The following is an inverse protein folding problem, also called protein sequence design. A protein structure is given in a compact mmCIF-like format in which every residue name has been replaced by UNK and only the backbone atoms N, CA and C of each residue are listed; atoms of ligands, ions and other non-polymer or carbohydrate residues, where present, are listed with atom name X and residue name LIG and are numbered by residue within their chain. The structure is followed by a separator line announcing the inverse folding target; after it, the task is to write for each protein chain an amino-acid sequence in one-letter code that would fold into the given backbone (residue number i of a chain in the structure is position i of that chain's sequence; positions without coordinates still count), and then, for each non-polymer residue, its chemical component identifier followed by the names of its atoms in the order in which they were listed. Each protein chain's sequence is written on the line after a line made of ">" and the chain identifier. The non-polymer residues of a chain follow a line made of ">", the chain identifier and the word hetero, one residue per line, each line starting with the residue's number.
data_IF_073091245626
#
_entry.id   IF_073091245626
#
_cell.length_a   1.000
_cell.length_b   1.000
_cell.length_c   1.000
_cell.angle_alpha   90.00
_cell.angle_beta   90.00
_cell.angle_gamma   90.00
#
_symmetry.space_group_name_H-M   'P 1'
#
loop_
_entity.id
_entity.type
_entity.pdbx_description
1 polymer ?
#
# COMPACT_ATOMS: atom_id res chain seq x y z
N UNK A 1 25.21 5.72 -7.67
CA UNK A 1 25.40 4.84 -7.16
C UNK A 1 23.89 4.83 -5.99
N UNK A 2 23.71 5.72 -5.05
CA UNK A 2 22.59 6.46 -4.35
C UNK A 2 21.12 6.06 -5.37
N UNK A 3 21.22 6.70 -6.33
CA UNK A 3 20.02 6.58 -7.22
C UNK A 3 18.85 5.42 -7.79
N UNK A 4 20.07 4.29 -7.67
CA UNK A 4 19.58 3.21 -7.96
C UNK A 4 19.11 2.25 -6.65
N UNK A 5 19.43 2.76 -5.49
CA UNK A 5 19.00 1.96 -4.20
C UNK A 5 17.69 2.26 -3.79
N UNK A 6 17.35 3.92 -4.10
CA UNK A 6 16.41 4.43 -4.09
C UNK A 6 14.95 4.04 -5.03
N UNK A 7 15.48 4.10 -6.07
CA UNK A 7 14.42 3.45 -7.12
C UNK A 7 14.18 1.57 -7.02
N UNK A 8 15.28 1.11 -6.49
CA UNK A 8 14.78 -0.09 -5.59
C UNK A 8 13.57 -0.45 -4.68
N UNK A 9 13.75 0.49 -3.81
CA UNK A 9 13.16 0.62 -2.82
C UNK A 9 11.55 1.24 -3.10
N UNK A 10 11.59 1.95 -3.90
CA UNK A 10 10.33 2.69 -4.90
C UNK A 10 9.46 1.28 -5.04
N UNK A 11 10.38 0.44 -6.21
CA UNK A 11 10.08 -0.74 -6.83
C UNK A 11 9.23 -1.74 -5.86
N UNK A 12 10.12 -1.75 -5.01
CA UNK A 12 9.71 -2.76 -3.24
C UNK A 12 8.51 -2.29 -2.92
N UNK A 13 8.41 -1.11 -2.43
CA UNK A 13 7.19 -0.27 -2.09
C UNK A 13 6.25 -0.46 -3.11
N UNK A 14 6.05 -0.26 -4.29
CA UNK A 14 4.88 -0.43 -5.21
C UNK A 14 4.59 -1.69 -5.58
N UNK A 15 5.34 -2.87 -5.80
CA UNK A 15 4.92 -4.16 -5.67
C UNK A 15 4.35 -4.42 -4.18
N UNK A 16 4.93 -4.20 -3.29
CA UNK A 16 3.73 -4.13 -1.71
C UNK A 16 2.43 -3.60 -1.89
N UNK A 17 2.31 -2.62 -2.47
CA UNK A 17 1.29 -2.14 -2.63
C UNK A 17 0.48 -2.77 -3.37
N UNK A 18 0.89 -2.88 -4.60
CA UNK A 18 -0.13 -3.83 -5.46
C UNK A 18 -0.33 -5.42 -4.65
N UNK A 19 -0.05 -6.16 -4.32
CA UNK A 19 0.17 -7.47 -3.09
C UNK A 19 -1.14 -7.17 -2.38
N UNK A 20 -1.15 -6.16 -1.34
CA UNK A 20 -2.09 -5.82 -0.98
C UNK A 20 -3.42 -5.23 -1.17
N UNK A 21 -3.59 -4.56 -2.32
CA UNK A 21 -4.46 -3.76 -3.15
C UNK A 21 -5.25 -5.31 -3.67
N UNK A 22 -4.56 -6.34 -4.19
CA UNK A 22 -5.07 -7.92 -4.81
C UNK A 22 -5.52 -8.32 -3.25
N UNK A 23 -5.43 -8.15 -2.51
CA UNK A 23 -5.52 -8.88 -1.22
C UNK A 23 -6.83 -8.52 -0.62
N UNK A 24 -7.05 -7.07 -0.86
CA UNK A 24 -8.55 -5.95 -0.24
C UNK A 24 -9.12 -6.69 -1.24
N UNK A 25 -8.97 -6.70 -2.63
CA UNK A 25 -10.05 -7.19 -3.69
C UNK A 25 -10.40 -8.42 -3.36
N UNK A 26 -9.48 -9.42 -3.05
CA UNK A 26 -10.43 -10.71 -2.63
C UNK A 26 -10.79 -11.01 -1.70
N UNK A 27 -10.89 -10.08 -0.74
CA UNK A 27 -11.73 -9.87 0.68
C UNK A 27 -13.02 -9.43 -0.10
N UNK A 28 -12.76 -8.02 -0.71
CA UNK A 28 -14.10 -7.62 -1.06
C UNK A 28 -14.91 -8.33 -1.96
N UNK A 29 -14.07 -9.31 -2.66
CA UNK A 29 -15.28 -9.83 -3.89
C UNK A 29 -15.65 -11.32 -2.93
N UNK A 30 -15.20 -11.89 -1.89
CA UNK A 30 -15.46 -12.91 -0.73
C UNK A 30 -16.99 -12.77 -0.09
N UNK A 31 -17.80 -11.91 0.09
CA UNK A 31 -18.99 -11.20 0.76
C UNK A 31 -19.47 -9.81 0.37
N UNK A 32 -20.46 -9.44 -0.15
CA UNK A 32 -21.01 -8.51 0.47
C UNK A 32 -21.56 -7.99 1.26
N UNK A 33 -21.65 -8.63 1.92
CA UNK A 33 -22.40 -9.03 3.69
C UNK A 33 -21.80 -9.02 4.93
N UNK A 34 -20.51 -8.85 4.57
CA UNK A 34 -19.42 -8.95 6.02
C UNK A 34 -18.16 -7.87 5.32
N UNK A 35 -18.40 -6.74 5.81
CA UNK A 35 -17.38 -5.62 6.46
C UNK A 35 -16.71 -6.51 7.25
N UNK A 36 -16.11 -7.01 7.51
CA UNK A 36 -14.78 -7.42 8.48
C UNK A 36 -14.19 -6.36 8.71
N UNK A 37 -13.47 -6.29 10.14
CA UNK A 37 -12.76 -5.53 10.37
C UNK A 37 -11.27 -5.72 9.99
N UNK A 38 -11.25 -7.11 9.41
CA UNK A 38 -9.77 -7.46 8.18
C UNK A 38 -9.60 -6.51 7.34
N UNK A 39 -11.39 -5.83 6.74
CA UNK A 39 -10.94 -5.56 5.52
C UNK A 39 -10.63 -3.79 5.88
N UNK A 40 -11.47 -3.26 7.14
CA UNK A 40 -10.85 -1.92 7.80
C UNK A 40 -9.70 -2.19 8.33
N UNK A 41 -8.78 -3.03 8.76
CA UNK A 41 -7.83 -2.90 9.30
C UNK A 41 -6.73 -2.57 7.98
N UNK A 42 -7.04 -3.28 6.99
CA UNK A 42 -6.36 -3.35 5.77
C UNK A 42 -6.80 -2.06 5.28
N UNK A 43 -7.35 -1.68 5.02
CA UNK A 43 -7.63 -0.18 4.44
C UNK A 43 -6.79 0.64 5.10
N UNK A 44 -6.87 0.91 6.73
CA UNK A 44 -6.20 1.81 7.09
C UNK A 44 -4.56 1.63 7.23
N UNK A 45 -4.37 0.21 6.96
CA UNK A 45 -2.88 0.58 6.63
C UNK A 45 -2.57 0.85 5.58
N UNK A 46 -3.49 0.53 4.11
CA UNK A 46 -3.52 1.08 3.08
C UNK A 46 -3.52 3.01 3.12
N UNK A 47 -3.89 3.49 3.98
CA UNK A 47 -3.85 4.61 3.55
C UNK A 47 -2.59 5.52 4.89
N UNK A 48 -2.02 4.68 5.48
CA UNK A 48 -0.62 5.32 6.23
C UNK A 48 0.57 4.58 5.46
N UNK A 49 0.75 3.55 4.59
CA UNK A 49 1.35 3.81 3.60
C UNK A 49 1.32 4.63 2.29
N UNK A 50 0.27 5.14 1.66
CA UNK A 50 0.02 5.79 0.91
C UNK A 50 0.74 7.02 1.37
N UNK A 51 -0.20 7.68 2.37
CA UNK A 51 0.81 8.96 3.36
C UNK A 51 2.37 9.17 3.49
N UNK A 52 2.62 7.90 3.84
CA UNK A 52 4.16 7.67 3.91
C UNK A 52 4.49 7.99 2.49
N UNK A 53 4.56 7.15 1.60
CA UNK A 53 4.74 7.52 -0.10
C UNK A 53 4.70 8.96 -0.77
N UNK A 54 3.74 9.51 0.08
CA UNK A 54 3.76 10.98 -0.14
C UNK A 54 4.86 12.19 0.15
N UNK A 55 4.87 11.71 2.06
CA UNK A 55 5.30 12.41 2.88
C UNK A 55 6.89 12.13 2.29
N UNK A 56 7.30 11.08 1.71
CA UNK A 56 9.22 10.78 0.86
C UNK A 56 8.80 11.28 0.18
N UNK A 57 8.14 11.47 -0.78
CA UNK A 57 8.36 12.39 -2.38
C UNK A 57 8.21 13.75 -1.78
N UNK A 58 7.82 14.31 -0.60
CA UNK A 58 7.78 15.49 -0.54
C UNK A 58 9.29 16.35 0.21
N UNK A 59 9.59 15.60 0.60
CA UNK A 59 11.20 16.06 1.36
C UNK A 59 12.30 15.63 0.62
N UNK A 60 12.18 15.76 -0.80
CA UNK A 60 12.77 15.37 -1.86
C UNK A 60 12.57 16.95 -2.65
N UNK A 61 12.60 17.69 -2.27
CA UNK A 61 12.34 19.21 -2.57
C UNK A 61 13.17 20.11 -1.79
#
# INVERSE_FOLDING_TARGET
>A
MFIYIEELKIQGLKRTIEKTRKKLNSLLEQDEAKITDEILDTSHKLDILINNYYNMQTEDK
#
